data_IF_853284770951
#
_entry.id   IF_853284770951
#
_cell.length_a   1.000
_cell.length_b   1.000
_cell.length_c   1.000
_cell.angle_alpha   90.00
_cell.angle_beta   90.00
_cell.angle_gamma   90.00
#
_symmetry.space_group_name_H-M   'P 1'
#
loop_
_entity.id
_entity.type
_entity.pdbx_description
1 polymer ?
#
# COMPACT_ATOMS: atom_id res chain seq x y z
N UNK A 1 -3.65 13.94 -14.60
CA UNK A 1 -3.97 12.94 -15.18
C UNK A 1 -5.30 11.72 -14.82
N UNK A 2 -5.68 11.26 -15.66
CA UNK A 2 -7.29 10.50 -15.23
C UNK A 2 -6.60 8.75 -14.53
N UNK A 3 -7.03 8.65 -14.28
CA UNK A 3 -6.80 7.33 -13.74
C UNK A 3 -6.66 6.36 -15.18
N UNK A 4 -7.56 6.79 -16.26
CA UNK A 4 -6.90 5.83 -17.42
C UNK A 4 -5.50 6.12 -17.92
N UNK A 5 -5.24 7.70 -17.98
CA UNK A 5 -3.57 8.12 -18.34
C UNK A 5 -2.92 6.93 -17.39
N UNK A 6 -2.85 7.21 -16.31
CA UNK A 6 -1.89 6.26 -15.36
C UNK A 6 -2.25 4.95 -15.69
N UNK A 7 -3.23 4.14 -15.91
CA UNK A 7 -3.24 2.59 -16.57
C UNK A 7 -2.51 2.63 -17.40
N UNK A 8 -2.98 3.25 -18.86
CA UNK A 8 -2.04 3.15 -20.16
C UNK A 8 -0.31 3.60 -20.29
N UNK A 9 0.20 4.76 -19.17
CA UNK A 9 1.33 4.70 -18.54
C UNK A 9 2.29 3.08 -18.35
N UNK A 10 1.51 3.32 -16.82
CA UNK A 10 1.78 1.93 -16.46
C UNK A 10 1.91 0.60 -17.40
N UNK A 11 1.38 0.51 -18.36
CA UNK A 11 0.93 -0.39 -19.39
C UNK A 11 2.46 -0.58 -20.20
N UNK A 12 3.04 0.51 -20.46
CA UNK A 12 4.23 0.98 -21.11
C UNK A 12 5.80 0.73 -20.38
N UNK A 13 5.15 0.87 -19.33
CA UNK A 13 6.90 0.20 -18.53
C UNK A 13 6.95 -1.20 -18.31
N UNK A 14 8.76 -1.16 -18.39
CA UNK A 14 8.85 -2.51 -18.15
C UNK A 14 8.54 -3.42 -17.40
N UNK A 15 8.53 -4.90 -17.09
CA UNK A 15 7.88 -5.67 -16.10
C UNK A 15 8.44 -5.33 -14.82
N UNK A 16 9.53 -5.09 -14.38
CA UNK A 16 10.67 -4.92 -13.49
C UNK A 16 9.76 -3.32 -12.52
N UNK A 17 9.52 -2.32 -13.66
CA UNK A 17 9.15 -1.46 -13.01
C UNK A 17 7.97 -1.00 -12.33
N UNK A 18 6.81 -1.71 -13.21
CA UNK A 18 5.19 -2.17 -12.92
C UNK A 18 5.11 -2.98 -11.56
N UNK A 19 6.51 -3.78 -11.15
CA UNK A 19 6.60 -4.78 -9.94
C UNK A 19 6.94 -3.63 -8.73
N UNK A 20 8.07 -2.50 -9.45
CA UNK A 20 8.14 -1.14 -8.48
C UNK A 20 7.17 -0.57 -8.05
N UNK A 21 6.38 -0.29 -9.00
CA UNK A 21 4.13 0.44 -9.21
C UNK A 21 3.93 -0.36 -8.11
N UNK A 22 3.19 -1.67 -8.01
CA UNK A 22 2.91 -2.30 -6.99
C UNK A 22 3.28 -2.19 -6.04
N UNK A 23 5.51 -2.14 -5.49
CA UNK A 23 5.21 -2.58 -4.47
C UNK A 23 4.98 -1.12 -3.62
N UNK A 24 5.46 0.06 -4.48
CA UNK A 24 4.84 1.34 -3.55
C UNK A 24 3.73 1.47 -3.09
N UNK A 25 2.89 0.90 -4.04
CA UNK A 25 1.28 0.71 -3.13
C UNK A 25 1.10 -0.28 -1.82
N UNK A 26 2.13 -1.16 -1.67
CA UNK A 26 2.39 -2.02 -0.04
C UNK A 26 3.13 -0.74 0.76
N UNK A 27 3.97 -0.11 -0.10
CA UNK A 27 5.04 1.03 1.12
C UNK A 27 3.87 2.01 1.16
N UNK A 28 3.19 2.34 0.44
CA UNK A 28 2.01 3.27 1.24
C UNK A 28 0.70 3.21 1.93
N UNK A 29 -0.18 1.76 2.27
CA UNK A 29 -1.02 1.07 2.53
C UNK A 29 -0.35 0.11 3.73
N UNK A 30 0.20 -0.15 3.45
CA UNK A 30 0.99 -0.95 5.04
C UNK A 30 1.60 -0.15 6.29
N UNK A 31 1.65 1.13 5.64
CA UNK A 31 2.46 2.23 6.35
C UNK A 31 2.38 2.70 7.54
N UNK A 32 0.98 2.30 7.42
CA UNK A 32 -0.38 2.96 8.70
C UNK A 32 0.54 2.33 10.19
N UNK A 33 1.10 0.96 10.16
CA UNK A 33 1.57 0.05 11.15
C UNK A 33 2.72 0.85 12.04
N UNK A 34 2.99 1.87 11.71
CA UNK A 34 4.10 2.52 12.65
C UNK A 34 3.41 3.25 13.83
N UNK A 35 2.03 3.49 13.66
CA UNK A 35 1.10 4.16 15.42
C UNK A 35 1.37 3.07 16.08
N UNK A 36 1.85 3.55 17.48
CA UNK A 36 2.49 2.90 18.55
C UNK A 36 0.69 2.97 19.13
N UNK A 37 -0.54 3.48 19.22
CA UNK A 37 -1.67 3.42 18.95
C UNK A 37 -2.58 2.09 19.01
N UNK A 38 -2.06 0.99 18.23
CA UNK A 38 -2.64 -0.02 18.18
C UNK A 38 -1.96 -1.64 18.36
N UNK A 39 -0.75 -1.29 19.12
CA UNK A 39 -0.04 -2.59 19.45
C UNK A 39 -0.35 -2.34 20.91
N UNK A 40 -1.27 -3.66 21.36
CA UNK A 40 -0.87 -5.24 20.80
C UNK A 40 -1.92 -5.58 20.54
N UNK A 41 -3.17 -5.22 20.09
CA UNK A 41 -4.44 -5.98 19.93
C UNK A 41 -4.67 -7.35 18.15
N UNK A 42 -3.58 -6.69 17.89
CA UNK A 42 -3.04 -7.39 16.41
C UNK A 42 -1.96 -7.88 16.07
N UNK A 43 -1.51 -8.30 16.44
CA UNK A 43 0.10 -8.79 16.45
C UNK A 43 0.71 -9.36 15.14
N UNK A 44 -0.80 -10.61 14.90
CA UNK A 44 -0.56 -11.34 13.81
C UNK A 44 -0.81 -10.60 12.17
N UNK A 45 -1.81 -9.67 12.53
CA UNK A 45 -2.03 -8.96 11.47
C UNK A 45 -0.64 -7.67 10.87
N UNK A 46 -0.63 -7.18 12.34
CA UNK A 46 0.47 -6.19 11.99
C UNK A 46 1.72 -6.56 11.44
N UNK A 47 2.01 -7.75 12.07
CA UNK A 47 3.17 -8.49 11.59
C UNK A 47 3.10 -9.44 9.60
N UNK A 48 2.05 -9.64 9.22
CA UNK A 48 1.86 -9.99 7.79
C UNK A 48 2.06 -8.66 7.33
N UNK A 49 1.14 -7.20 7.99
CA UNK A 49 1.10 -6.17 6.77
C UNK A 49 2.68 -6.03 6.98
N UNK A 50 3.53 -5.57 7.70
CA UNK A 50 4.74 -5.17 8.20
C UNK A 50 5.54 -6.24 7.36
N UNK A 51 5.56 -7.27 7.14
CA UNK A 51 6.00 -8.33 6.40
C UNK A 51 5.63 -7.87 4.41
N UNK A 52 4.39 -7.56 4.41
CA UNK A 52 4.54 -7.64 3.06
C UNK A 52 5.09 -6.13 2.59
N UNK A 53 5.17 -4.80 3.81
CA UNK A 53 5.92 -3.60 3.53
C UNK A 53 7.53 -3.52 3.48
N UNK A 54 7.74 -4.79 4.01
CA UNK A 54 9.42 -5.17 4.35
C UNK A 54 9.27 -5.50 2.94
N UNK A 55 8.64 -6.66 2.01
CA UNK A 55 8.75 -6.99 0.84
C UNK A 55 9.13 -6.02 0.03
N UNK A 56 8.30 -5.02 -0.19
CA UNK A 56 8.12 -4.19 -0.96
C UNK A 56 9.29 -3.21 -0.79
N UNK A 57 9.62 -2.62 0.11
CA UNK A 57 10.45 -2.07 0.38
C UNK A 57 11.76 -2.56 -0.40
N UNK A 58 12.02 -4.02 -0.60
CA UNK A 58 12.79 -4.71 -0.99
C UNK A 58 12.92 -4.55 -2.27
N UNK A 59 11.61 -5.21 -2.93
CA UNK A 59 11.73 -4.60 -3.96
C UNK A 59 12.40 -3.37 -4.82
N UNK A 60 11.30 -2.23 -3.96
CA UNK A 60 12.06 -0.53 -4.57
C UNK A 60 13.45 -0.61 -4.33
N UNK A 61 14.33 -0.92 -3.67
CA UNK A 61 15.45 -1.31 -3.34
C UNK A 61 16.41 -2.07 -4.53
N UNK A 62 15.85 -3.17 -5.12
CA UNK A 62 16.42 -3.41 -5.83
C UNK A 62 17.06 -2.74 -7.38
N UNK A 63 18.86 -3.25 -7.08
CA UNK A 63 19.35 -2.35 -8.40
C UNK A 63 19.61 -3.72 -9.26
N UNK A 64 19.45 -3.32 -10.53
CA UNK A 64 19.42 -4.37 -11.71
C UNK A 64 19.58 -5.51 -11.84
N UNK A 65 19.64 -6.57 -11.82
CA UNK A 65 19.73 -8.23 -12.61
C UNK A 65 21.24 -8.59 -11.95
N UNK A 66 21.60 -8.23 -11.18
CA UNK A 66 22.93 -8.83 -10.41
C UNK A 66 23.01 -8.59 -8.50
N UNK A 67 21.84 -8.62 -8.18
CA UNK A 67 21.95 -8.05 -6.74
C UNK A 67 21.35 -9.66 -6.22
N UNK A 68 22.24 -10.40 -5.29
CA UNK A 68 21.74 -11.87 -4.52
C UNK A 68 20.17 -11.26 -3.92
N UNK A 69 19.92 -10.17 -3.68
CA UNK A 69 18.58 -9.66 -3.01
C UNK A 69 17.48 -9.11 -3.53
N UNK A 70 17.46 -10.11 -4.87
CA UNK A 70 15.96 -10.22 -5.57
C UNK A 70 15.03 -11.18 -4.81
N UNK A 71 13.52 -10.29 -4.51
CA UNK A 71 12.73 -10.97 -3.71
C UNK A 71 12.33 -11.99 -4.51
N UNK A 72 12.12 -13.66 -4.45
CA UNK A 72 12.20 -14.53 -5.25
C UNK A 72 10.92 -14.86 -5.30
N UNK A 73 9.75 -15.88 -6.70
CA UNK A 73 8.69 -15.93 -5.98
C UNK A 73 7.85 -16.43 -4.88
N UNK A 74 9.04 -17.56 -4.60
CA UNK A 74 9.11 -18.31 -3.17
C UNK A 74 8.80 -17.46 -1.89
N UNK A 75 9.57 -16.17 -1.94
CA UNK A 75 9.11 -15.55 -0.72
C UNK A 75 7.32 -14.91 -1.37
N UNK A 76 7.31 -14.36 -2.12
CA UNK A 76 5.96 -13.70 -1.99
C UNK A 76 4.78 -14.73 -1.99
N UNK A 77 4.83 -16.23 -2.37
CA UNK A 77 4.22 -17.47 -1.97
C UNK A 77 4.23 -17.73 -0.93
N UNK A 78 5.28 -17.34 0.17
CA UNK A 78 5.72 -17.70 1.46
C UNK A 78 4.45 -16.40 2.30
N UNK A 79 4.90 -15.04 1.61
CA UNK A 79 3.62 -14.08 2.14
C UNK A 79 2.50 -14.04 1.80
N UNK A 80 2.15 -14.22 0.89
CA UNK A 80 0.39 -14.41 0.45
C UNK A 80 0.10 -15.80 1.14
N UNK A 81 0.24 -17.22 1.42
CA UNK A 81 0.22 -18.11 2.52
C UNK A 81 0.16 -17.23 4.25
N UNK A 82 0.75 -16.81 4.34
CA UNK A 82 1.04 -15.67 5.42
C UNK A 82 -0.67 -14.85 6.26
N UNK A 83 -0.46 -14.19 4.10
CA UNK A 83 -1.94 -12.69 4.97
C UNK A 83 -2.99 -14.06 4.51
N UNK A 84 -3.44 -14.85 3.68
CA UNK A 84 -4.39 -15.73 4.00
C UNK A 84 -4.91 -16.52 5.00
N UNK A 85 -3.94 -16.84 6.08
CA UNK A 85 -3.96 -17.66 6.89
C UNK A 85 -4.53 -16.89 8.20
N UNK A 86 -3.88 -15.30 8.32
CA UNK A 86 -4.29 -14.29 8.80
C UNK A 86 -5.55 -13.69 8.67
N UNK A 87 -6.46 -13.80 7.32
CA UNK A 87 -7.62 -13.17 6.90
C UNK A 87 -8.59 -14.47 7.03
N UNK A 88 -8.04 -15.81 7.12
CA UNK A 88 -8.79 -16.81 7.77
C UNK A 88 -9.67 -17.39 8.81
N UNK A 89 -8.54 -16.30 9.53
CA UNK A 89 -8.50 -16.46 10.88
C UNK A 89 -9.12 -15.23 11.99
N UNK A 90 -9.80 -13.66 11.11
CA UNK A 90 -9.91 -13.10 11.09
C UNK A 90 -11.45 -13.15 11.51
N UNK A 91 -12.28 -12.09 12.57
CA UNK A 91 -13.53 -12.36 13.03
C UNK A 91 -14.32 -11.33 12.43
N UNK A 92 -15.30 -11.37 11.32
CA UNK A 92 -15.84 -10.30 10.03
C UNK A 92 -17.30 -9.95 11.47
N UNK A 93 -17.31 -10.18 12.49
CA UNK A 93 -17.78 -9.86 13.66
C UNK A 93 -16.84 -8.84 14.59
N UNK A 94 -15.85 -8.72 14.60
CA UNK A 94 -15.05 -8.58 15.04
C UNK A 94 -15.25 -6.68 15.26
N UNK A 95 -14.29 -6.17 16.20
CA UNK A 95 -14.11 -4.85 16.09
C UNK A 95 -14.30 -3.61 15.07
N UNK A 96 -14.50 -2.34 14.67
CA UNK A 96 -14.57 -1.44 13.64
C UNK A 96 -13.52 -1.45 13.34
N UNK A 97 -12.38 -1.43 13.98
CA UNK A 97 -10.60 -1.40 13.59
C UNK A 97 -10.50 -2.46 13.00
N UNK A 98 -10.88 -4.01 13.09
CA UNK A 98 -10.31 -5.14 12.64
C UNK A 98 -10.90 -5.00 11.21
N UNK A 99 -12.32 -4.79 10.84
CA UNK A 99 -12.40 -4.79 9.23
C UNK A 99 -11.57 -3.76 8.66
N UNK A 100 -11.47 -2.70 9.24
CA UNK A 100 -10.64 -1.79 8.57
C UNK A 100 -8.67 -2.53 8.30
N UNK A 101 -8.59 -3.18 9.52
CA UNK A 101 -6.86 -3.74 8.90
C UNK A 101 -7.33 -4.71 8.20
N UNK A 102 -8.40 -5.73 7.66
CA UNK A 102 -8.92 -6.93 6.79
C UNK A 102 -8.74 -6.48 5.87
N UNK A 103 -9.29 -4.87 4.90
CA UNK A 103 -9.16 -4.67 4.38
C UNK A 103 -7.75 -4.39 3.60
N UNK A 104 -6.97 -4.25 4.43
CA UNK A 104 -5.81 -3.68 4.05
C UNK A 104 -4.54 -4.94 3.77
N UNK A 105 -5.23 -6.03 4.76
CA UNK A 105 -4.77 -7.71 4.33
C UNK A 105 -5.50 -7.93 3.17
N UNK A 106 -6.82 -7.85 2.57
CA UNK A 106 -7.33 -8.10 1.11
C UNK A 106 -6.36 -7.02 0.07
N UNK A 107 -5.70 -6.01 0.35
CA UNK A 107 -5.64 -5.12 -0.84
C UNK A 107 -4.08 -5.60 -0.88
N UNK A 108 -3.32 -5.91 0.17
CA UNK A 108 -1.89 -6.20 0.17
C UNK A 108 -2.22 -7.68 -0.52
N UNK A 109 -2.95 -9.01 -0.68
CA UNK A 109 -3.02 -9.69 -1.13
C UNK A 109 -2.89 -9.79 -2.53
N UNK A 110 -4.11 -8.75 -2.98
CA UNK A 110 -4.44 -8.84 -4.51
C UNK A 110 -3.25 -7.72 -5.02
N UNK A 111 -2.39 -7.19 -4.43
CA UNK A 111 -1.43 -6.64 -5.13
C UNK A 111 -0.03 -7.47 -5.09
N UNK A 112 -0.11 -8.80 -4.39
CA UNK A 112 0.72 -9.67 -4.32
C UNK A 112 0.50 -10.32 -5.99
N UNK A 113 -0.41 -10.08 -6.58
CA UNK A 113 -0.57 -10.73 -8.08
C UNK A 113 0.27 -10.04 -9.15
N UNK A 114 0.03 -8.50 -8.88
CA UNK A 114 0.83 -7.57 -9.41
C UNK A 114 2.31 -7.67 -9.56
N UNK A 115 2.98 -8.41 -8.54
CA UNK A 115 4.13 -8.61 -7.96
C UNK A 115 5.03 -9.96 -8.92
N UNK A 116 3.74 -10.79 -8.42
CA UNK A 116 4.24 -11.84 -9.26
C UNK A 116 4.44 -12.09 -10.64
N UNK A 117 3.12 -11.34 -11.28
CA UNK A 117 2.83 -11.52 -12.53
C UNK A 117 3.01 -10.14 -13.38
N UNK A 118 4.09 -9.22 -12.99
CA UNK A 118 3.89 -7.96 -13.59
C UNK A 118 3.93 -7.73 -15.23
N UNK A 119 3.68 -8.62 -16.09
CA UNK A 119 3.62 -8.96 -17.35
C UNK A 119 1.63 -8.41 -17.68
N UNK A 120 1.13 -9.14 -16.55
CA UNK A 120 -0.28 -9.07 -16.96
C UNK A 120 -0.85 -7.63 -16.15
N UNK A 121 -1.01 -6.84 -17.02
CA UNK A 121 -1.34 -5.09 -16.76
C UNK A 121 -2.77 -5.47 -15.74
N UNK A 122 -3.48 -6.49 -16.20
CA UNK A 122 -4.42 -6.25 -14.85
C UNK A 122 -4.52 -6.68 -14.07
N UNK A 123 -3.63 -6.95 -13.87
CA UNK A 123 -3.32 -7.02 -12.10
C UNK A 123 -2.88 -5.52 -11.65
N UNK A 124 -1.83 -5.33 -12.11
CA UNK A 124 -1.56 -3.76 -11.56
C UNK A 124 -2.61 -2.89 -11.89
N UNK A 125 -3.68 -2.83 -12.79
CA UNK A 125 -5.30 -2.20 -12.82
C UNK A 125 -5.62 -2.01 -12.04
N UNK A 126 -6.18 -3.76 -11.25
CA UNK A 126 -6.93 -3.67 -10.29
C UNK A 126 -6.04 -3.38 -9.11
N UNK A 127 -4.86 -3.82 -8.50
CA UNK A 127 -4.34 -2.65 -7.83
C UNK A 127 -4.69 -1.14 -7.58
N UNK A 128 -4.67 -0.41 -8.48
CA UNK A 128 -4.68 1.11 -8.75
C UNK A 128 -6.08 0.90 -8.15
N UNK A 129 -7.47 0.44 -8.77
CA UNK A 129 -8.76 0.51 -8.32
C UNK A 129 -8.76 0.31 -6.99
N UNK A 130 -8.63 -0.86 -6.25
CA UNK A 130 -8.46 -0.75 -4.94
C UNK A 130 -7.60 0.43 -3.95
N UNK A 131 -6.66 0.75 -4.27
CA UNK A 131 -5.89 1.81 -4.04
C UNK A 131 -7.06 3.44 -3.64
N UNK A 132 -7.35 3.41 -4.75
CA UNK A 132 -8.33 4.16 -5.14
C UNK A 132 -9.31 4.25 -3.92
N UNK A 133 -10.33 2.69 -4.03
CA UNK A 133 -11.25 2.50 -2.99
C UNK A 133 -10.86 2.62 -2.09
N UNK A 134 -9.59 2.38 -1.36
CA UNK A 134 -9.29 2.56 0.19
C UNK A 134 -8.70 4.00 0.20
N UNK A 135 -8.49 4.71 -0.41
CA UNK A 135 -8.35 6.50 -0.56
C UNK A 135 -9.15 7.47 -0.36
N UNK A 136 -10.52 6.96 -1.09
CA UNK A 136 -12.04 6.93 -0.91
C UNK A 136 -12.85 6.87 0.68
N UNK A 137 -12.46 5.67 1.00
CA UNK A 137 -12.86 5.12 2.12
C UNK A 137 -12.48 5.81 3.47
N UNK A 138 -10.79 6.21 3.06
CA UNK A 138 -10.15 7.32 4.33
C UNK A 138 -11.05 8.64 4.27
N UNK A 139 -10.81 9.49 3.32
CA UNK A 139 -11.51 10.60 2.93
C UNK A 139 -12.90 10.71 2.84
N UNK A 140 -13.70 10.01 3.24
CA UNK A 140 -15.18 9.69 3.65
C UNK A 140 -15.04 9.29 5.04
N UNK A 141 -14.72 8.84 5.78
CA UNK A 141 -14.08 8.41 7.22
C UNK A 141 -13.47 9.83 7.87
N UNK A 142 -12.48 10.73 7.28
CA UNK A 142 -12.26 12.06 7.50
C UNK A 142 -13.21 13.06 7.61
N UNK A 143 -14.03 13.12 7.00
CA UNK A 143 -15.16 13.92 6.47
C UNK A 143 -16.43 13.51 7.37
N UNK A 144 -17.29 12.61 7.55
CA UNK A 144 -18.14 11.77 7.64
C UNK A 144 -18.43 11.49 9.52
N UNK A 145 -17.45 11.30 9.60
CA UNK A 145 -17.20 10.33 11.53
C UNK A 145 -16.91 11.70 12.62
N UNK A 146 -16.31 12.83 12.09
CA UNK A 146 -15.07 14.06 12.74
C UNK A 146 -15.88 14.54 13.70
N UNK A 147 -16.60 15.23 14.80
CA UNK A 147 -16.81 16.40 15.43
C UNK A 147 -15.85 17.49 15.59
N UNK A 148 -16.11 18.37 14.49
CA UNK A 148 -15.52 19.80 15.71
C UNK A 148 -14.85 20.26 14.81
N UNK A 149 -14.36 20.90 13.57
CA UNK A 149 -13.26 21.70 13.12
C UNK A 149 -11.81 22.30 13.18
N UNK A 150 -11.13 21.65 14.20
CA UNK A 150 -9.74 21.56 14.76
C UNK A 150 -8.65 21.15 13.66
N UNK A 151 -8.97 20.73 12.70
CA UNK A 151 -8.68 19.68 11.96
C UNK A 151 -8.79 19.81 10.19
N UNK A 152 -7.63 19.99 9.60
CA UNK A 152 -7.28 19.98 7.96
C UNK A 152 -7.91 18.79 7.59
N UNK A 153 -8.71 18.77 6.48
CA UNK A 153 -9.69 18.13 5.89
C UNK A 153 -8.16 17.14 4.76
N UNK A 154 -7.96 15.74 4.69
CA UNK A 154 -7.19 15.69 3.75
C UNK A 154 -7.44 14.74 2.42
N UNK A 155 -7.43 15.28 1.40
CA UNK A 155 -8.05 14.94 -0.13
C UNK A 155 -6.80 13.19 -0.29
N UNK A 156 -6.89 12.17 0.24
CA UNK A 156 -6.42 10.92 -0.21
C UNK A 156 -6.89 10.59 -1.35
N UNK A 157 -7.64 11.02 -1.86
CA UNK A 157 -7.86 10.04 -3.21
C UNK A 157 -6.92 11.34 -4.31
N UNK A 158 -6.88 12.69 -4.13
CA UNK A 158 -5.95 13.34 -5.01
C UNK A 158 -3.86 13.23 -4.44
N UNK A 159 -3.93 12.95 -3.10
CA UNK A 159 -2.30 11.93 -2.77
C UNK A 159 -1.96 11.06 -3.12
N UNK A 160 -2.95 9.76 -3.20
CA UNK A 160 -2.80 8.61 -4.10
C UNK A 160 -2.56 9.13 -5.53
N UNK A 161 -3.29 9.84 -6.55
CA UNK A 161 -3.16 10.26 -7.73
C UNK A 161 -1.82 10.68 -7.86
N UNK A 162 -2.04 11.81 -7.13
CA UNK A 162 -0.71 12.01 -7.10
C UNK A 162 1.09 11.23 -7.21
N UNK A 163 0.98 10.90 -5.98
CA UNK A 163 2.16 10.10 -5.93
C UNK A 163 2.32 9.03 -7.13
N UNK A 164 1.14 8.60 -7.55
CA UNK A 164 1.29 7.18 -8.26
C UNK A 164 1.51 7.96 -9.70
N UNK A 165 1.00 8.94 -10.16
CA UNK A 165 1.48 9.47 -11.81
C UNK A 165 2.84 9.75 -11.42
N UNK A 166 3.77 10.77 -10.24
CA UNK A 166 4.71 11.06 -9.72
C UNK A 166 5.74 9.57 -10.28
N UNK A 167 5.32 8.77 -9.54
CA UNK A 167 6.42 7.22 -9.64
C UNK A 167 6.50 6.72 -10.99
N UNK A 168 5.06 6.16 -11.17
CA UNK A 168 4.93 6.30 -13.40
C UNK A 168 5.81 7.11 -14.02
N UNK A 169 5.91 8.40 -13.59
CA UNK A 169 6.28 8.91 -14.66
C UNK A 169 8.12 9.23 -14.50
N UNK A 170 8.59 8.91 -13.56
CA UNK A 170 9.78 8.49 -12.81
C UNK A 170 10.60 7.45 -13.41
N UNK A 171 9.49 6.19 -13.08
CA UNK A 171 10.14 5.00 -14.21
C UNK A 171 10.20 5.32 -15.32
N UNK A 172 8.80 5.99 -16.20
CA UNK A 172 8.76 6.03 -17.57
C UNK A 172 10.06 6.51 -18.39
N UNK A 173 10.53 7.66 -17.09
CA UNK A 173 11.46 8.26 -17.72
C UNK A 173 13.12 7.88 -17.50
N UNK A 174 13.39 6.86 -17.11
CA UNK A 174 14.15 6.38 -16.46
C UNK A 174 14.65 5.70 -18.00
N UNK A 175 16.31 5.73 -17.70
CA UNK A 175 17.19 5.02 -18.91
C UNK A 175 17.04 3.23 -18.78
N UNK A 176 17.25 2.99 -20.00
CA UNK A 176 16.65 1.28 -20.37
C UNK A 176 17.56 0.29 -19.25
N UNK A 177 18.27 0.64 -18.46
CA UNK A 177 19.42 0.36 -17.41
C UNK A 177 18.86 0.20 -15.88
N UNK A 178 17.60 1.18 -16.51
CA UNK A 178 17.23 1.89 -14.40
C UNK A 178 18.18 3.27 -13.87
N UNK A 179 18.96 3.40 -15.01
CA UNK A 179 19.48 4.98 -14.45
C UNK A 179 18.77 6.10 -14.68
N UNK A 180 18.68 6.78 -13.94
CA UNK A 180 17.80 7.97 -13.34
C UNK A 180 16.69 7.32 -12.43
N UNK A 181 16.07 6.28 -11.73
CA UNK A 181 15.51 5.82 -10.83
C UNK A 181 15.97 6.57 -9.67
N UNK A 182 14.78 7.21 -8.63
CA UNK A 182 15.31 7.99 -7.43
C UNK A 182 14.26 7.24 -6.52
N UNK A 183 14.65 6.26 -6.38
CA UNK A 183 14.13 5.40 -5.04
C UNK A 183 14.00 6.00 -3.72
N UNK A 184 14.75 6.66 -3.24
CA UNK A 184 14.67 7.52 -2.23
C UNK A 184 13.10 8.72 -2.08
N UNK A 185 13.34 9.48 -3.09
CA UNK A 185 12.15 9.97 -3.66
C UNK A 185 10.73 9.46 -3.76
N UNK A 186 10.88 8.62 -3.99
CA UNK A 186 9.24 7.34 -4.46
C UNK A 186 9.16 6.90 -3.11
N UNK A 187 10.09 6.61 -2.21
CA UNK A 187 9.70 6.03 -0.71
C UNK A 187 9.47 6.94 -0.10
N UNK A 188 9.82 7.96 -0.24
CA UNK A 188 9.98 9.58 0.12
C UNK A 188 8.21 10.45 0.34
N UNK A 189 7.97 9.95 -1.05
CA UNK A 189 6.45 10.66 -1.49
C UNK A 189 5.61 9.13 -1.15
N UNK A 190 5.68 8.08 -0.96
CA UNK A 190 4.87 6.86 -0.36
C UNK A 190 4.91 7.03 1.64
N UNK A 191 6.26 7.56 2.15
CA UNK A 191 6.00 7.72 3.27
C UNK A 191 5.20 8.91 3.73
N UNK A 192 5.31 10.01 2.76
CA UNK A 192 3.96 10.80 3.08
C UNK A 192 2.48 10.97 2.42
N UNK A 193 2.32 10.36 2.03
CA UNK A 193 0.80 9.28 2.25
C UNK A 193 0.77 8.66 3.33
N UNK A 194 1.49 7.51 4.07
CA UNK A 194 1.09 6.84 4.71
C UNK A 194 1.21 7.27 6.10
N UNK A 195 1.87 8.46 6.27
CA UNK A 195 1.29 9.29 7.47
C UNK A 195 0.13 10.00 7.77
N UNK A 196 -0.25 10.68 6.89
CA UNK A 196 -1.53 11.45 7.50
C UNK A 196 -2.72 10.47 7.62
N UNK A 197 -2.54 9.38 6.63
CA UNK A 197 -3.58 7.99 6.29
C UNK A 197 -3.43 7.32 8.24
N UNK A 198 -2.50 7.33 8.91
CA UNK A 198 -2.50 7.05 9.77
C UNK A 198 -2.98 7.57 10.96
N UNK A 199 -2.58 9.27 10.85
CA UNK A 199 -2.95 9.69 11.77
C UNK A 199 -4.58 9.88 11.76
N UNK A 200 -5.24 9.65 10.38
CA UNK A 200 -6.72 9.48 10.50
C UNK A 200 -7.27 8.39 11.13
N UNK A 201 -7.10 7.54 11.03
CA UNK A 201 -7.29 6.09 11.86
C UNK A 201 -6.94 6.35 12.93
N UNK A 202 -5.85 6.40 13.62
CA UNK A 202 -5.19 7.33 14.89
C UNK A 202 -6.50 8.17 15.41
N UNK A 203 -7.27 9.07 15.18
CA UNK A 203 -8.04 9.95 15.49
C UNK A 203 -9.85 9.32 15.35
N UNK A 204 -10.30 8.74 13.96
CA UNK A 204 -11.69 8.37 14.24
C UNK A 204 -11.79 6.90 14.94
N UNK A 205 -10.61 6.15 15.41
CA UNK A 205 -11.22 5.10 16.13
C UNK A 205 -10.97 5.30 17.68
N UNK A 206 -11.98 5.09 18.40
CA UNK A 206 -11.38 4.95 19.76
C UNK A 206 -10.73 3.60 20.43
N UNK A 207 -10.11 4.22 21.63
CA UNK A 207 -9.27 2.88 22.19
C UNK A 207 -10.75 1.49 22.33
N UNK A 208 -11.67 1.83 22.76
CA UNK A 208 -12.31 0.88 22.74
C UNK A 208 -13.47 0.35 21.26
N UNK A 209 -13.13 1.55 20.49
CA UNK A 209 -13.18 0.91 18.76
C UNK A 209 -11.81 0.21 18.34
N UNK A 210 -10.97 -0.18 18.95
CA UNK A 210 -9.95 -0.70 18.77
C UNK A 210 -9.51 -1.83 19.69
N UNK A 211 -10.74 -2.37 20.30
CA UNK A 211 -11.26 -3.33 21.39
C UNK A 211 -10.48 -3.28 22.93
N UNK A 212 -9.86 -2.10 22.96
CA UNK A 212 -9.10 -2.00 24.07
C UNK A 212 -10.39 -1.78 25.61
N UNK A 213 -10.57 -1.69 26.47
CA UNK A 213 -11.15 -1.25 27.66
C UNK A 213 -10.20 -0.54 28.66
#
# INVERSE_FOLDING_TARGET
MSADDDVQQASLLAPQDRRRVAALLLVRYCGFLEDPKFAPWFERHHDALAAARDIALRICRQDGDTDRSEVSDEELDGLRGRLEEVLEGSDPDGPPFETEVVDHLVFATEVLDALQEPEATEHLVHAFERADELAEARYDMGTEDYPGGEWEEVDFVALESEARTADIRSLSSAGPDGTGIDVPAMLARSEAFARPYADVIARCYSEEEAGRS
#
